data_IF_607126029387
#
_entry.id   IF_607126029387
#
_cell.length_a   1.000
_cell.length_b   1.000
_cell.length_c   1.000
_cell.angle_alpha   90.00
_cell.angle_beta   90.00
_cell.angle_gamma   90.00
#
_symmetry.space_group_name_H-M   'P 1'
#
loop_
_entity.id
_entity.type
_entity.pdbx_description
1 polymer ?
#
# COMPACT_ATOMS: atom_id res chain seq x y z
N UNK A 1 17.06 1.05 -4.91
CA UNK A 1 16.37 0.09 -4.92
C UNK A 1 17.04 -1.06 -4.20
N UNK A 2 16.13 -1.71 -3.27
CA UNK A 2 16.44 -2.50 -2.33
C UNK A 2 16.37 -3.97 -2.75
N UNK A 3 17.48 -4.58 -2.25
CA UNK A 3 17.97 -6.14 -2.64
C UNK A 3 17.24 -7.10 -2.25
N UNK A 4 17.22 -8.04 -2.44
CA UNK A 4 16.29 -9.53 -2.06
C UNK A 4 17.24 -10.19 -0.91
N UNK A 5 17.65 -9.16 0.22
CA UNK A 5 18.61 -9.60 0.90
C UNK A 5 17.80 -9.44 2.44
N UNK A 6 18.64 -9.96 4.04
CA UNK A 6 18.16 -9.47 5.34
C UNK A 6 18.78 -7.90 4.92
N UNK A 7 17.93 -7.24 5.87
CA UNK A 7 17.59 -6.16 6.01
C UNK A 7 18.25 -5.63 7.78
N UNK A 8 18.60 -4.74 8.23
CA UNK A 8 18.86 -4.31 9.26
C UNK A 8 17.78 -3.58 10.42
N UNK A 9 17.58 -3.62 11.34
CA UNK A 9 16.32 -3.35 12.38
C UNK A 9 15.90 -1.81 12.11
N UNK A 10 17.29 -1.24 11.97
CA UNK A 10 16.49 0.17 11.72
C UNK A 10 15.98 0.77 10.49
N UNK A 11 15.85 -0.45 9.31
CA UNK A 11 15.12 -0.11 7.80
C UNK A 11 13.54 -0.74 8.51
N UNK A 12 13.16 -1.61 9.44
CA UNK A 12 11.94 -1.58 10.25
C UNK A 12 11.43 -1.13 10.93
N UNK A 13 12.15 -0.22 12.03
CA UNK A 13 11.19 1.03 12.68
C UNK A 13 10.02 1.44 12.21
N UNK A 14 9.25 1.90 13.85
CA UNK A 14 8.43 2.93 13.08
C UNK A 14 7.03 2.94 13.74
N UNK A 15 6.59 1.29 12.37
CA UNK A 15 5.19 1.04 12.56
C UNK A 15 4.24 0.15 13.47
N UNK A 16 5.61 -0.98 14.84
CA UNK A 16 4.75 -1.91 14.48
C UNK A 16 5.15 -3.27 14.05
N UNK A 17 3.78 -3.22 12.93
CA UNK A 17 3.86 -3.88 12.01
C UNK A 17 5.18 -4.00 11.31
N UNK A 18 5.71 -3.46 10.52
CA UNK A 18 7.22 -3.87 10.06
C UNK A 18 7.83 -4.26 11.01
N UNK A 19 8.31 -3.76 12.61
CA UNK A 19 8.49 -4.57 13.29
C UNK A 19 8.76 -5.53 13.60
N UNK A 20 7.31 -6.11 13.91
CA UNK A 20 6.63 -7.64 13.67
C UNK A 20 7.11 -8.24 12.96
N UNK A 21 7.17 -7.90 11.85
CA UNK A 21 7.36 -8.63 10.53
C UNK A 21 8.99 -9.06 10.34
N UNK A 22 9.84 -8.12 10.56
CA UNK A 22 11.21 -8.09 10.83
C UNK A 22 12.09 -8.82 12.00
N UNK A 23 11.27 -9.05 13.11
CA UNK A 23 11.51 -9.82 13.80
C UNK A 23 11.10 -11.11 13.83
N UNK A 24 9.74 -11.84 12.40
CA UNK A 24 9.25 -12.97 12.75
C UNK A 24 10.50 -13.63 11.00
N UNK A 25 10.93 -12.49 10.69
CA UNK A 25 11.96 -12.92 9.69
C UNK A 25 13.37 -13.58 10.10
N UNK A 26 13.32 -12.91 11.37
CA UNK A 26 14.89 -13.22 12.41
C UNK A 26 14.69 -14.40 13.25
N UNK A 27 13.17 -14.56 13.39
CA UNK A 27 13.18 -15.98 14.06
C UNK A 27 13.37 -17.22 13.10
N UNK A 28 13.04 -17.07 11.79
CA UNK A 28 12.60 -18.00 11.11
C UNK A 28 13.94 -18.48 10.23
N UNK A 29 15.12 -17.17 9.86
CA UNK A 29 16.53 -17.28 9.77
C UNK A 29 17.44 -17.96 10.91
N UNK A 30 17.10 -18.04 12.02
CA UNK A 30 17.71 -18.29 13.32
C UNK A 30 17.34 -19.72 12.67
N UNK A 31 15.97 -20.05 13.19
CA UNK A 31 15.67 -21.51 12.93
C UNK A 31 16.33 -22.29 11.97
N UNK A 32 16.06 -21.36 10.60
CA UNK A 32 17.57 -22.06 9.40
C UNK A 32 18.70 -22.57 9.58
N UNK A 33 19.30 -21.47 10.68
CA UNK A 33 21.08 -21.40 10.94
C UNK A 33 21.04 -22.79 11.78
N UNK A 34 20.29 -23.43 12.77
CA UNK A 34 20.27 -23.91 14.35
C UNK A 34 19.54 -25.36 14.02
N UNK A 35 18.99 -25.46 12.59
CA UNK A 35 18.33 -27.23 12.24
C UNK A 35 18.11 -27.30 10.67
N UNK A 36 17.20 -28.63 10.67
CA UNK A 36 17.53 -29.13 9.28
C UNK A 36 16.31 -27.93 8.03
N UNK A 37 15.39 -27.50 8.95
CA UNK A 37 14.84 -26.40 8.63
C UNK A 37 15.05 -25.96 7.27
N UNK A 38 14.29 -26.14 6.26
CA UNK A 38 13.88 -24.78 4.56
C UNK A 38 12.95 -24.57 4.58
N UNK A 39 13.79 -22.55 4.42
CA UNK A 39 12.27 -22.16 4.67
C UNK A 39 12.81 -20.46 3.03
N UNK A 40 11.89 -20.01 2.70
CA UNK A 40 11.63 -19.36 1.76
C UNK A 40 10.93 -18.03 2.37
N UNK A 41 11.54 -17.02 2.71
CA UNK A 41 10.86 -15.62 3.17
C UNK A 41 10.71 -14.79 1.85
N UNK A 42 9.27 -14.61 1.74
CA UNK A 42 8.83 -13.91 0.69
C UNK A 42 8.62 -12.58 1.27
N UNK A 43 8.99 -11.44 0.70
CA UNK A 43 8.31 -10.00 1.12
C UNK A 43 7.33 -9.87 -0.10
N UNK A 44 6.15 -9.65 -0.09
CA UNK A 44 5.34 -9.33 -1.10
C UNK A 44 4.72 -7.93 -0.30
N UNK A 45 4.76 -7.35 -1.65
CA UNK A 45 4.70 -5.63 -1.89
C UNK A 45 3.05 -5.66 -1.63
N UNK A 46 3.14 -4.58 -2.49
CA UNK A 46 1.72 -4.45 -2.69
C UNK A 46 0.72 -5.09 -3.43
N UNK A 47 -0.24 -5.65 -2.60
CA UNK A 47 -1.37 -6.75 -2.97
C UNK A 47 -2.50 -5.78 -3.59
N UNK A 48 -2.84 -6.14 -4.67
CA UNK A 48 -4.31 -4.85 -5.16
C UNK A 48 -5.24 -5.95 -5.81
N UNK A 49 -6.47 -5.53 -5.26
CA UNK A 49 -7.30 -6.33 -5.98
C UNK A 49 -7.50 -7.63 -5.74
N UNK A 50 -8.60 -8.89 -6.14
CA UNK A 50 -9.43 -10.12 -6.34
C UNK A 50 -9.51 -9.99 -7.51
N UNK A 51 -10.17 -11.33 -7.83
CA UNK A 51 -11.51 -11.47 -8.48
C UNK A 51 -12.73 -10.92 -8.37
N UNK A 52 -13.17 -10.10 -9.09
CA UNK A 52 -14.37 -9.23 -8.69
C UNK A 52 -14.46 -8.00 -8.33
N UNK A 53 -13.04 -7.34 -7.63
CA UNK A 53 -12.29 -6.27 -7.07
C UNK A 53 -12.16 -6.11 -5.70
N UNK A 54 -12.32 -7.79 -5.19
CA UNK A 54 -11.99 -7.64 -3.04
C UNK A 54 -10.89 -7.07 -3.08
N UNK A 55 -11.26 -5.64 -2.25
CA UNK A 55 -10.18 -5.13 -1.48
C UNK A 55 -10.55 -4.47 -0.33
N UNK A 56 -9.98 -4.62 1.04
CA UNK A 56 -10.18 -4.56 2.25
C UNK A 56 -10.35 -3.18 2.54
N UNK A 57 -11.88 -2.38 2.56
CA UNK A 57 -12.27 -1.18 3.15
C UNK A 57 -10.90 -0.18 4.01
N UNK A 58 -10.68 -1.08 4.87
CA UNK A 58 -9.65 -0.69 6.04
C UNK A 58 -8.44 -0.52 5.92
N UNK A 59 -7.72 -0.83 4.35
CA UNK A 59 -6.42 -0.59 4.07
C UNK A 59 -6.16 1.14 3.72
N UNK A 60 -4.81 1.21 3.60
CA UNK A 60 -4.59 2.93 3.50
C UNK A 60 -4.54 3.40 2.24
N UNK A 61 -4.85 2.15 0.91
CA UNK A 61 -5.43 3.23 -0.01
C UNK A 61 -6.98 3.49 -0.26
N UNK A 62 -7.70 2.52 0.24
CA UNK A 62 -9.15 2.70 -0.07
C UNK A 62 -9.54 3.70 1.07
N UNK A 63 -9.06 3.72 2.26
CA UNK A 63 -8.72 4.60 2.92
C UNK A 63 -8.33 6.20 2.31
N UNK A 64 -7.47 6.71 1.57
CA UNK A 64 -6.65 7.61 0.70
C UNK A 64 -8.28 7.88 -0.31
N UNK A 65 -8.27 7.23 -1.03
CA UNK A 65 -9.91 7.12 -2.19
C UNK A 65 -11.08 7.73 -1.51
N UNK A 66 -11.23 7.03 -0.31
CA UNK A 66 -12.73 7.54 0.28
C UNK A 66 -12.31 9.14 0.51
N UNK A 67 -11.59 9.70 1.39
CA UNK A 67 -10.94 10.98 1.72
C UNK A 67 -10.72 11.94 1.06
N UNK A 68 -10.70 11.33 -0.74
CA UNK A 68 -10.43 12.51 -1.63
C UNK A 68 -11.81 13.39 -1.94
N UNK A 69 -13.25 12.55 -1.74
CA UNK A 69 -14.69 13.11 -1.91
C UNK A 69 -14.67 14.24 -0.90
N UNK A 70 -14.30 14.60 0.32
CA UNK A 70 -14.33 15.22 1.79
C UNK A 70 -13.22 16.72 1.19
N UNK A 71 -11.83 15.84 1.01
CA UNK A 71 -10.47 16.50 0.48
C UNK A 71 -10.66 17.46 -0.75
N UNK A 72 -11.62 17.22 -1.40
CA UNK A 72 -11.69 17.65 -2.86
C UNK A 72 -10.26 17.64 -3.67
N UNK A 73 -9.76 16.44 -3.56
CA UNK A 73 -8.41 16.22 -3.96
C UNK A 73 -8.07 14.74 -3.81
N UNK A 74 -6.70 14.49 -5.10
CA UNK A 74 -6.41 13.17 -4.88
C UNK A 74 -4.87 13.19 -5.20
N UNK A 75 -3.94 12.29 -4.72
CA UNK A 75 -2.38 12.31 -4.76
C UNK A 75 -1.91 12.44 -5.87
N UNK A 76 -1.36 12.66 -6.67
CA UNK A 76 -0.46 12.81 -7.75
C UNK A 76 0.72 12.35 -7.83
N UNK A 77 1.61 11.80 -8.62
CA UNK A 77 3.09 11.30 -8.50
C UNK A 77 3.39 10.84 -10.19
N UNK A 78 4.47 11.14 -10.62
CA UNK A 78 4.81 11.06 -11.86
C UNK A 78 5.77 9.10 -12.12
N UNK A 79 5.77 8.99 -10.80
CA UNK A 79 6.67 7.50 -10.40
C UNK A 79 5.77 6.60 -10.64
N UNK A 80 6.08 5.23 -11.35
CA UNK A 80 5.24 3.94 -11.23
C UNK A 80 5.15 3.10 -10.41
N UNK A 81 4.35 2.58 -9.93
CA UNK A 81 3.76 1.45 -9.19
C UNK A 81 3.95 -0.32 -9.37
N UNK A 82 4.33 -0.81 -8.49
CA UNK A 82 4.63 -2.49 -8.89
C UNK A 82 4.05 -2.89 -8.38
N UNK A 83 2.48 -2.72 -7.58
CA UNK A 83 1.51 -3.06 -6.89
C UNK A 83 0.92 -4.89 -8.09
N UNK A 84 0.65 -5.94 -7.09
CA UNK A 84 0.31 -7.42 -8.22
C UNK A 84 -0.57 -7.75 -7.50
N UNK A 85 -1.43 -7.93 -8.44
CA UNK A 85 -3.31 -8.82 -8.16
C UNK A 85 -2.86 -9.90 -7.38
N UNK A 86 -4.34 -9.95 -6.96
CA UNK A 86 -3.92 -11.33 -5.55
C UNK A 86 -3.68 -12.69 -5.89
N UNK A 87 -4.44 -12.60 -7.17
CA UNK A 87 -4.57 -14.41 -7.75
C UNK A 87 -2.67 -14.89 -8.43
N UNK A 88 -2.05 -13.47 -8.72
CA UNK A 88 -0.88 -13.46 -9.23
C UNK A 88 0.04 -14.04 -8.48
N UNK A 89 -0.10 -13.04 -7.42
CA UNK A 89 0.85 -13.28 -5.94
C UNK A 89 0.77 -15.06 -5.53
N UNK A 90 -0.76 -15.05 -5.17
CA UNK A 90 -1.20 -16.60 -4.50
C UNK A 90 -0.48 -17.40 -5.60
N UNK A 91 -0.53 -17.56 -6.86
CA UNK A 91 -0.06 -18.12 -7.60
C UNK A 91 1.75 -18.52 -7.37
N UNK A 92 2.12 -17.24 -7.51
CA UNK A 92 3.94 -17.32 -7.17
C UNK A 92 3.95 -17.66 -6.00
N UNK A 93 3.26 -17.47 -4.71
CA UNK A 93 3.68 -17.90 -3.50
C UNK A 93 3.61 -19.64 -3.71
N UNK A 94 2.50 -20.26 -3.93
CA UNK A 94 2.72 -21.61 -4.29
C UNK A 94 3.45 -22.20 -5.50
N UNK A 95 4.26 -21.50 -6.46
CA UNK A 95 5.08 -21.90 -6.90
C UNK A 95 6.72 -21.92 -6.23
N UNK A 96 6.10 -20.71 -6.00
CA UNK A 96 8.20 -20.61 -4.90
C UNK A 96 8.29 -22.12 -3.85
N UNK A 97 7.30 -22.13 -3.30
CA UNK A 97 7.42 -22.99 -1.98
C UNK A 97 7.16 -24.33 -2.93
N UNK A 98 7.45 -24.83 -4.16
CA UNK A 98 7.66 -26.16 -5.17
C UNK A 98 9.23 -25.57 -5.91
N UNK A 99 9.83 -24.56 -5.68
CA UNK A 99 11.16 -24.41 -6.03
C UNK A 99 12.19 -24.87 -5.83
N UNK A 100 13.37 -25.22 -6.42
CA UNK A 100 14.60 -25.83 -5.33
C UNK A 100 15.08 -25.06 -4.33
N UNK A 101 15.14 -23.63 -4.19
CA UNK A 101 15.67 -22.52 -4.00
C UNK A 101 16.05 -22.45 -2.23
N UNK A 102 17.12 -22.44 -2.15
CA UNK A 102 17.68 -23.14 -0.57
C UNK A 102 17.66 -21.56 0.05
N UNK A 103 16.93 -21.48 1.26
CA UNK A 103 17.01 -20.06 2.11
C UNK A 103 17.65 -19.06 1.16
N UNK A 104 16.43 -18.25 1.12
CA UNK A 104 16.48 -17.20 0.44
C UNK A 104 15.35 -15.84 0.60
N UNK A 105 15.77 -14.67 0.94
CA UNK A 105 14.69 -13.88 1.11
C UNK A 105 14.09 -13.64 -0.58
N UNK A 106 13.27 -13.24 -0.74
CA UNK A 106 12.57 -13.06 -2.28
C UNK A 106 11.34 -11.77 -2.05
N UNK A 107 11.73 -10.93 -2.88
CA UNK A 107 10.61 -9.77 -2.85
C UNK A 107 9.38 -10.36 -4.37
N UNK A 108 8.42 -10.21 -3.97
CA UNK A 108 7.21 -10.66 -4.98
C UNK A 108 6.01 -9.13 -5.04
N UNK A 109 6.56 -8.59 -5.83
CA UNK A 109 5.74 -7.35 -6.66
C UNK A 109 5.35 -7.67 -8.41
N UNK A 110 4.56 -6.95 -8.77
CA UNK A 110 4.41 -7.06 -10.54
C UNK A 110 5.86 -6.41 -10.87
N UNK A 111 6.20 -7.95 -11.86
CA UNK A 111 7.33 -7.54 -12.43
C UNK A 111 7.31 -6.64 -13.56
N UNK A 112 6.30 -5.88 -14.12
CA UNK A 112 6.39 -5.17 -14.92
C UNK A 112 5.41 -3.96 -14.63
N UNK A 113 5.78 -3.04 -13.89
CA UNK A 113 5.55 -1.91 -12.91
C UNK A 113 4.19 -0.55 -13.89
N UNK A 114 3.85 -0.11 -13.44
CA UNK A 114 2.40 0.95 -14.66
C UNK A 114 2.80 2.50 -13.83
N UNK A 115 2.61 3.03 -14.63
CA UNK A 115 2.68 5.04 -14.04
C UNK A 115 1.44 4.75 -12.80
N UNK A 116 1.89 5.61 -11.93
CA UNK A 116 0.58 5.85 -11.06
C UNK A 116 -0.12 6.38 -11.28
N UNK A 117 -0.35 7.56 -12.38
CA UNK A 117 -1.77 7.85 -13.63
C UNK A 117 -2.87 6.82 -13.97
N UNK A 118 -2.24 5.50 -14.12
CA UNK A 118 -2.86 4.38 -14.29
C UNK A 118 -3.91 4.69 -13.40
N UNK A 119 -3.71 4.60 -12.31
CA UNK A 119 -4.79 4.20 -11.12
C UNK A 119 -4.95 6.09 -10.82
N UNK A 120 -4.35 7.07 -10.66
CA UNK A 120 -4.90 8.16 -10.25
C UNK A 120 -5.89 9.28 -11.12
N UNK A 121 -5.95 8.53 -12.39
CA UNK A 121 -6.24 9.61 -13.45
C UNK A 121 -7.70 9.43 -13.24
N UNK A 122 -8.20 7.61 -13.33
CA UNK A 122 -9.25 6.87 -12.81
C UNK A 122 -9.98 7.09 -11.88
N UNK A 123 -9.63 7.21 -10.71
CA UNK A 123 -10.18 8.25 -9.27
C UNK A 123 -10.42 8.89 -9.23
N UNK A 124 -9.37 10.33 -9.60
CA UNK A 124 -9.37 11.47 -10.16
C UNK A 124 -11.30 11.80 -11.42
N UNK A 125 -11.00 11.55 -12.02
CA UNK A 125 -12.10 11.27 -12.82
C UNK A 125 -13.05 10.69 -12.84
N UNK A 126 -13.47 9.61 -11.83
CA UNK A 126 -14.41 8.89 -11.46
C UNK A 126 -15.16 9.47 -10.23
N UNK A 127 -14.63 10.23 -9.47
CA UNK A 127 -14.79 11.21 -8.11
C UNK A 127 -14.84 12.40 -8.27
N UNK A 128 -14.63 13.01 -9.71
CA UNK A 128 -14.67 14.59 -9.84
C UNK A 128 -13.50 15.26 -9.19
N UNK A 129 -12.73 15.11 -8.42
CA UNK A 129 -11.30 15.53 -7.85
C UNK A 129 -10.67 16.06 -8.68
N UNK A 130 -9.54 16.85 -8.42
CA UNK A 130 -8.35 17.58 -9.08
C UNK A 130 -7.21 16.63 -8.39
N UNK A 131 -6.24 16.59 -9.48
CA UNK A 131 -4.98 15.92 -9.05
C UNK A 131 -3.81 16.86 -8.09
N UNK A 132 -3.60 16.40 -7.22
CA UNK A 132 -2.65 17.73 -6.41
C UNK A 132 -1.13 16.58 -5.81
N UNK A 133 -0.06 17.38 -6.01
CA UNK A 133 1.32 16.93 -5.99
C UNK A 133 0.88 15.97 -4.04
N UNK A 134 1.54 14.92 -3.97
CA UNK A 134 1.40 14.01 -2.55
C UNK A 134 2.07 15.35 -1.23
N UNK A 135 2.47 16.01 -1.39
CA UNK A 135 3.15 16.91 -0.87
C UNK A 135 1.68 18.01 -0.11
N UNK A 136 1.08 18.18 -1.21
CA UNK A 136 -0.04 19.20 -1.31
C UNK A 136 -1.35 18.72 -0.78
N UNK A 137 -1.43 17.20 -1.04
CA UNK A 137 -2.28 16.42 -0.21
C UNK A 137 -2.50 15.84 0.99
N UNK A 138 -1.23 15.96 1.32
CA UNK A 138 -0.53 15.60 2.85
C UNK A 138 -1.12 16.65 3.41
N UNK A 139 -0.98 18.02 2.81
CA UNK A 139 -0.66 19.84 4.03
C UNK A 139 -2.55 19.52 4.27
N UNK A 140 -3.25 19.24 2.84
CA UNK A 140 -4.57 19.56 2.92
C UNK A 140 -5.01 18.18 4.17
N UNK A 141 -4.75 17.29 4.17
CA UNK A 141 -5.09 16.00 5.07
C UNK A 141 -4.95 16.35 6.45
N UNK A 142 -3.62 17.23 6.53
CA UNK A 142 -3.48 17.83 7.59
C UNK A 142 -4.22 19.20 8.40
N UNK A 143 -4.77 19.73 7.58
CA UNK A 143 -5.55 21.11 7.73
C UNK A 143 -6.62 20.46 8.32
N UNK A 144 -7.43 19.08 7.99
CA UNK A 144 -8.82 18.85 8.22
C UNK A 144 -8.58 18.48 10.05
N UNK A 145 -7.61 18.40 10.30
CA UNK A 145 -7.43 18.55 11.79
C UNK A 145 -7.34 19.67 12.98
N UNK A 146 -7.07 20.94 12.15
CA UNK A 146 -7.02 21.76 12.61
C UNK A 146 -7.89 22.26 13.16
N UNK A 147 -8.18 22.67 14.91
CA UNK A 147 -9.42 23.27 15.04
C UNK A 147 -9.86 24.57 14.44
N UNK A 148 -10.85 24.83 14.05
CA UNK A 148 -11.80 26.20 13.57
C UNK A 148 -11.19 26.89 14.73
N UNK A 149 -10.53 28.22 14.42
CA UNK A 149 -10.11 29.38 15.59
C UNK A 149 -11.05 29.87 16.75
N UNK A 150 -11.98 29.06 17.41
CA UNK A 150 -13.28 29.70 17.40
C UNK A 150 -13.12 28.82 19.42
N UNK A 151 -12.36 29.19 20.12
CA UNK A 151 -11.35 29.02 21.20
C UNK A 151 -12.69 28.97 22.70
N UNK A 152 -12.64 27.65 22.41
CA UNK A 152 -14.05 27.45 23.56
C UNK A 152 -13.46 25.81 23.92
N UNK A 153 -13.32 25.16 24.96
CA UNK A 153 -12.28 24.03 25.96
C UNK A 153 -13.18 22.98 25.05
N UNK A 154 -12.23 21.80 25.60
CA UNK A 154 -12.42 20.67 25.10
C UNK A 154 -13.57 19.70 25.69
N UNK A 155 -14.65 20.12 24.92
CA UNK A 155 -16.14 19.06 25.83
C UNK A 155 -16.01 17.86 24.89
N UNK A 156 -17.10 17.39 25.24
CA UNK A 156 -17.72 15.93 24.74
C UNK A 156 -18.30 16.14 23.40
N UNK A 157 -18.50 17.74 23.20
CA UNK A 157 -18.80 18.27 21.76
C UNK A 157 -17.60 17.67 20.81
N UNK A 158 -16.42 17.94 21.25
CA UNK A 158 -14.98 17.73 20.52
C UNK A 158 -14.70 16.06 20.28
N UNK A 159 -14.69 15.47 21.03
CA UNK A 159 -14.78 13.94 20.96
C UNK A 159 -15.69 13.57 19.64
N UNK A 160 -17.10 13.83 19.40
CA UNK A 160 -18.11 13.51 18.56
C UNK A 160 -17.38 14.43 17.78
N UNK A 161 -17.32 15.12 17.17
CA UNK A 161 -16.63 15.57 16.31
C UNK A 161 -15.42 15.27 15.68
N UNK A 162 -14.35 15.27 16.75
CA UNK A 162 -13.28 13.75 15.95
C UNK A 162 -13.94 12.35 15.27
N UNK A 163 -15.20 11.93 15.94
CA UNK A 163 -14.86 10.69 15.32
C UNK A 163 -15.98 10.81 14.24
N UNK A 164 -16.43 12.17 13.91
CA UNK A 164 -17.57 12.37 12.53
C UNK A 164 -16.32 12.73 12.11
N UNK A 165 -15.34 13.12 11.67
CA UNK A 165 -14.36 13.55 10.78
C UNK A 165 -13.41 11.88 10.81
N UNK A 166 -12.53 11.22 11.50
CA UNK A 166 -12.40 9.89 11.25
C UNK A 166 -13.10 9.62 10.76
N UNK A 167 -14.33 9.42 10.48
CA UNK A 167 -15.61 8.47 9.57
C UNK A 167 -15.77 9.22 8.42
N UNK A 168 -15.80 10.57 8.24
CA UNK A 168 -15.43 11.06 6.71
C UNK A 168 -14.20 11.20 6.06
N UNK A 169 -13.18 11.12 6.99
CA UNK A 169 -11.93 11.04 6.31
C UNK A 169 -11.11 10.23 6.91
N UNK A 170 -11.13 8.97 6.36
CA UNK A 170 -10.60 7.92 7.04
C UNK A 170 -9.08 7.67 7.09
N UNK A 171 -8.40 8.50 5.75
CA UNK A 171 -7.20 8.69 5.82
C UNK A 171 -6.73 9.40 6.87
N UNK A 172 -7.09 9.78 8.07
CA UNK A 172 -6.94 10.77 9.03
C UNK A 172 -6.10 9.49 10.10
N UNK A 173 -7.33 8.18 10.24
CA UNK A 173 -7.11 7.31 10.94
C UNK A 173 -5.40 6.36 10.73
N UNK A 174 -4.79 7.33 9.44
CA UNK A 174 -3.71 6.90 9.39
C UNK A 174 -2.24 7.94 8.80
N UNK A 175 -3.02 9.00 9.40
CA UNK A 175 -2.29 10.28 9.02
C UNK A 175 -0.45 9.70 9.40
N UNK A 176 0.02 9.50 10.22
CA UNK A 176 1.48 8.64 10.80
C UNK A 176 2.22 8.12 9.58
N UNK A 177 1.24 7.02 9.07
CA UNK A 177 1.63 6.69 8.19
C UNK A 177 1.86 6.80 6.90
N UNK A 178 0.89 8.12 6.25
CA UNK A 178 1.32 8.88 5.05
C UNK A 178 2.49 9.91 5.36
N UNK A 179 2.77 10.37 6.42
CA UNK A 179 3.67 11.50 6.62
C UNK A 179 4.96 11.00 6.73
N UNK A 180 4.99 9.29 7.11
CA UNK A 180 6.15 8.57 6.90
C UNK A 180 6.79 8.17 5.14
N UNK A 181 5.59 7.97 4.29
CA UNK A 181 5.75 7.88 2.70
C UNK A 181 5.98 9.09 2.38
N UNK A 182 5.94 10.04 3.01
CA UNK A 182 6.70 11.43 2.12
C UNK A 182 7.82 11.89 2.93
N UNK A 183 8.81 11.23 3.75
CA UNK A 183 10.21 11.81 3.67
C UNK A 183 10.65 10.96 2.37
N UNK A 184 10.13 9.71 1.87
CA UNK A 184 10.92 8.95 1.40
C UNK A 184 11.56 9.60 0.02
N UNK A 185 12.93 10.27 -0.27
CA UNK A 185 13.38 10.93 -1.45
C UNK A 185 13.75 9.90 -2.39
N UNK A 186 12.73 9.23 -2.99
CA UNK A 186 13.10 8.47 -4.44
C UNK A 186 11.74 6.94 -4.46
N UNK A 187 12.02 6.06 -5.60
CA UNK A 187 11.95 4.94 -5.23
C UNK A 187 10.27 5.05 -5.97
N UNK A 188 9.72 4.01 -5.81
CA UNK A 188 8.11 4.03 -6.45
C UNK A 188 7.21 5.28 -6.24
N UNK A 189 5.67 5.26 -6.47
CA UNK A 189 5.11 6.51 -6.49
C UNK A 189 4.53 6.29 -4.62
N UNK A 190 4.46 7.45 -4.16
CA UNK A 190 3.77 7.98 -3.12
C UNK A 190 4.92 7.32 -1.90
N UNK A 191 6.09 7.23 -2.45
CA UNK A 191 7.24 7.02 -1.36
C UNK A 191 7.80 5.79 -0.91
N UNK A 192 7.05 4.95 -1.62
CA UNK A 192 7.40 3.06 -1.50
C UNK A 192 9.31 3.05 -2.09
N UNK A 193 9.38 2.25 -1.64
CA UNK A 193 10.81 1.80 -1.95
C UNK A 193 10.44 0.73 -3.27
N UNK A 194 11.98 0.56 -4.04
CA UNK A 194 11.70 -0.06 -5.63
C UNK A 194 12.71 -1.31 -5.40
N UNK A 195 12.06 -2.19 -5.43
CA UNK A 195 12.07 -3.56 -5.07
C UNK A 195 12.80 -3.92 -6.32
N UNK A 196 13.77 -4.85 -5.87
CA UNK A 196 14.98 -5.76 -7.30
C UNK A 196 13.43 -6.90 -6.58
N UNK A 197 13.91 -8.05 -7.87
CA UNK A 197 12.96 -8.92 -8.05
C UNK A 197 14.03 -10.41 -8.90
N UNK A 198 15.57 -10.04 -8.71
CA UNK A 198 16.24 -11.12 -9.69
C UNK A 198 15.91 -12.44 -9.36
N UNK A 199 16.03 -12.56 -7.94
CA UNK A 199 16.12 -14.02 -7.03
C UNK A 199 14.13 -14.49 -7.36
N UNK A 200 13.42 -13.90 -7.18
CA UNK A 200 11.97 -14.21 -8.30
C UNK A 200 11.89 -14.21 -9.20
N UNK A 201 12.50 -13.57 -10.30
CA UNK A 201 12.40 -14.03 -11.83
C UNK A 201 13.39 -15.03 -12.22
N UNK A 202 14.51 -15.24 -11.63
CA UNK A 202 15.36 -16.88 -11.84
C UNK A 202 15.27 -17.63 -11.09
N UNK A 203 13.42 -17.72 -10.38
CA UNK A 203 13.18 -18.81 -9.81
C UNK A 203 11.75 -19.17 -10.31
N UNK A 204 11.13 -17.86 -11.02
CA UNK A 204 9.44 -18.38 -11.64
C UNK A 204 9.97 -17.68 -12.56
N UNK A 205 10.83 -17.47 -14.05
CA UNK A 205 10.53 -16.58 -15.23
C UNK A 205 9.25 -16.47 -15.82
N UNK A 206 8.49 -17.32 -15.51
CA UNK A 206 7.29 -17.14 -16.61
C UNK A 206 6.37 -15.53 -15.98
N UNK A 207 6.98 -15.83 -14.62
CA UNK A 207 6.57 -13.76 -14.24
C UNK A 207 6.54 -12.70 -14.51
N UNK A 208 8.09 -12.90 -15.69
CA UNK A 208 8.64 -11.61 -16.65
C UNK A 208 7.04 -11.88 -17.79
N UNK A 209 6.61 -12.81 -17.85
CA UNK A 209 6.17 -12.79 -19.45
C UNK A 209 4.31 -12.73 -18.96
N UNK A 210 4.49 -12.37 -17.33
CA UNK A 210 3.11 -12.36 -17.56
C UNK A 210 2.25 -10.67 -18.08
N UNK A 211 0.85 -10.37 -18.56
CA UNK A 211 0.55 -9.69 -18.95
C UNK A 211 -0.28 -9.23 -18.29
N UNK A 212 -0.52 -9.61 -16.64
CA UNK A 212 -1.57 -9.46 -15.73
C UNK A 212 -1.49 -7.69 -15.04
N UNK A 213 -0.76 -6.72 -15.80
CA UNK A 213 -0.34 -5.68 -15.49
C UNK A 213 -1.73 -4.83 -14.70
N UNK A 214 -1.59 -4.31 -13.60
CA UNK A 214 -3.05 -3.17 -13.71
C UNK A 214 -3.10 -2.34 -14.73
N UNK A 215 -4.74 -2.42 -15.07
CA UNK A 215 -5.55 -1.47 -16.11
C UNK A 215 -6.03 -0.39 -15.17
N UNK A 216 -6.57 0.66 -15.86
CA UNK A 216 -7.90 1.58 -15.46
C UNK A 216 -8.92 0.91 -15.73
N UNK A 217 -8.87 -0.05 -15.89
CA UNK A 217 -10.65 -0.73 -15.91
C UNK A 217 -9.97 -1.78 -14.38
N UNK A 218 -9.35 -2.20 -14.10
CA UNK A 218 -9.20 -2.43 -12.54
C UNK A 218 -9.70 -1.68 -11.42
N UNK A 219 -9.48 -0.37 -11.79
CA UNK A 219 -9.65 0.51 -10.41
C UNK A 219 -11.00 0.81 -10.58
N UNK A 220 -11.74 0.67 -11.80
CA UNK A 220 -12.79 1.09 -12.23
C UNK A 220 -13.82 -0.36 -11.13
N UNK A 221 -13.49 -1.61 -11.02
CA UNK A 221 -13.67 -2.47 -10.64
C UNK A 221 -14.06 -2.32 -9.35
N UNK A 222 -12.68 -2.20 -8.23
CA UNK A 222 -12.51 -1.22 -7.23
C UNK A 222 -13.02 -0.84 -6.93
N UNK A 223 -13.41 0.52 -7.35
CA UNK A 223 -14.61 1.71 -7.12
C UNK A 223 -15.79 1.24 -7.24
N UNK A 224 -16.46 0.26 -8.19
CA UNK A 224 -17.50 -0.16 -8.26
C UNK A 224 -17.69 -1.06 -7.30
N UNK A 225 -16.85 -1.69 -6.51
CA UNK A 225 -17.28 -2.52 -5.49
C UNK A 225 -16.81 -2.34 -4.12
N UNK A 226 -16.27 -1.26 -3.65
CA UNK A 226 -16.01 -0.08 -2.69
C UNK A 226 -17.52 0.39 -2.94
N UNK A 227 -18.05 0.73 -3.82
CA UNK A 227 -19.43 1.72 -3.17
C UNK A 227 -20.16 0.62 -3.24
N UNK A 228 -20.46 -1.01 -3.26
CA UNK A 228 -21.65 -1.91 -3.04
C UNK A 228 -21.47 -2.36 -1.49
N UNK A 229 -19.66 -2.09 -1.02
CA UNK A 229 -19.58 -2.34 0.31
C UNK A 229 -19.82 -1.32 0.95
N UNK A 230 -20.00 0.30 0.49
CA UNK A 230 -20.73 1.52 1.50
C UNK A 230 -18.71 1.87 1.80
N UNK A 231 -17.64 2.29 1.32
CA UNK A 231 -16.84 3.04 1.07
C UNK A 231 -17.36 4.25 1.19
N UNK A 232 -18.04 4.56 0.59
CA UNK A 232 -18.64 5.91 0.44
C UNK A 232 -19.89 6.71 0.48
N UNK A 233 -20.52 5.71 1.71
CA UNK A 233 -21.77 6.10 2.83
C UNK A 233 -21.90 7.33 3.52
N UNK A 234 -20.07 7.84 3.61
CA UNK A 234 -20.36 8.64 4.62
C UNK A 234 -19.31 10.07 4.08
N UNK A 235 -19.06 10.09 2.92
CA UNK A 235 -18.08 10.58 1.73
C UNK A 235 -18.96 11.59 1.39
#
# INVERSE_FOLDING_TARGET
LQLEQPILAQVAIGTGYTESKWVSEQIIRHAVDETSLKAVIVRVGQLCGASGGAWSLHEWFPSMVQSALTLRCFPSDSRNISWIPLELASSALVALRRSSVSSSVIHLIHPRPVPWSTVADVISSELSVPLVPYADWLEELGRSIEPTKNGQQANTVDALTDIALLRDIRALRLLPFYKNLSKATGGDALGFSTLSMSQALSCLPALSATNSQLTPGDVKVWLSQWRKEGLFFHA
#
